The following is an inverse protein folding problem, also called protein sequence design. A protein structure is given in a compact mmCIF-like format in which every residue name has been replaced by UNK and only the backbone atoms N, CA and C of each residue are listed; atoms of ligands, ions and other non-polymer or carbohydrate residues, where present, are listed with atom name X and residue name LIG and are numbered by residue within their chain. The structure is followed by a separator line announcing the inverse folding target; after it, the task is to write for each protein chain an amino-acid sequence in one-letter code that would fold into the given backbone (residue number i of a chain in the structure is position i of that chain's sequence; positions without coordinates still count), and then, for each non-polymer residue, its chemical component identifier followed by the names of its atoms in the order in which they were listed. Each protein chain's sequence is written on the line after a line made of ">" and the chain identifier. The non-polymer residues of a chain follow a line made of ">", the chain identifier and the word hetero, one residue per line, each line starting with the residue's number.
data_IF_138018908021
#
_entry.id   IF_138018908021
#
_cell.length_a   1.000
_cell.length_b   1.000
_cell.length_c   1.000
_cell.angle_alpha   90.00
_cell.angle_beta   90.00
_cell.angle_gamma   90.00
#
_symmetry.space_group_name_H-M   'P 1'
#
loop_
_entity.id
_entity.type
_entity.pdbx_description
1 polymer ?
#
# COMPACT_ATOMS: atom_id res chain seq x y z
N UNK A 1 27.02 5.65 2.27
CA UNK A 1 26.77 4.26 3.01
C UNK A 1 25.46 4.83 4.29
N UNK A 2 25.81 4.92 5.88
CA UNK A 2 25.02 5.53 6.98
C UNK A 2 23.62 6.50 6.17
N UNK A 3 24.81 7.85 5.76
CA UNK A 3 23.39 8.69 5.75
C UNK A 3 21.96 8.45 4.46
N UNK A 4 22.79 7.95 3.81
CA UNK A 4 21.72 6.94 2.63
C UNK A 4 20.74 5.80 2.93
N UNK A 5 21.43 4.85 3.78
CA UNK A 5 20.64 4.25 4.64
C UNK A 5 19.58 4.64 6.00
N UNK A 6 20.12 5.93 6.52
CA UNK A 6 18.87 6.50 7.08
C UNK A 6 18.21 7.01 6.47
N UNK A 7 18.60 7.97 5.30
CA UNK A 7 17.62 8.48 4.40
C UNK A 7 16.40 7.61 4.09
N UNK A 8 17.13 6.31 3.38
CA UNK A 8 15.75 5.21 3.25
C UNK A 8 14.63 4.66 4.49
N UNK A 9 15.46 4.88 5.32
CA UNK A 9 15.38 4.05 6.65
C UNK A 9 13.54 5.48 6.99
N UNK A 10 13.93 6.38 7.17
CA UNK A 10 13.22 7.52 7.36
C UNK A 10 11.96 7.87 6.43
N UNK A 11 12.16 7.55 5.14
CA UNK A 11 10.96 7.42 4.35
C UNK A 11 10.40 6.15 4.34
N UNK A 12 11.09 5.27 4.46
CA UNK A 12 10.45 4.17 4.98
C UNK A 12 9.64 4.10 5.88
N UNK A 13 9.65 4.61 6.70
CA UNK A 13 8.70 4.85 8.36
C UNK A 13 7.89 5.85 8.51
N UNK A 14 7.98 6.90 7.17
CA UNK A 14 6.48 7.77 6.91
C UNK A 14 5.95 7.30 5.89
N UNK A 15 6.28 6.83 5.00
CA UNK A 15 6.15 5.92 3.75
C UNK A 15 5.19 4.96 4.06
N UNK A 16 5.39 3.70 3.85
CA UNK A 16 5.32 2.41 3.63
C UNK A 16 5.03 2.21 4.80
N UNK A 17 5.47 2.30 5.68
CA UNK A 17 5.22 1.63 7.25
C UNK A 17 4.12 2.00 7.52
N UNK A 18 3.70 3.04 7.88
CA UNK A 18 1.84 3.19 8.12
C UNK A 18 1.15 2.82 6.89
N UNK A 19 1.31 3.71 5.55
CA UNK A 19 0.47 3.46 4.70
C UNK A 19 0.15 2.28 3.98
N UNK A 20 1.20 0.86 3.88
CA UNK A 20 0.33 -0.28 3.15
C UNK A 20 -0.35 -0.95 4.11
N UNK A 21 -0.50 -0.29 5.54
CA UNK A 21 -1.62 -1.08 5.94
C UNK A 21 -2.99 -0.51 5.89
N UNK A 22 -3.05 1.15 6.29
CA UNK A 22 -4.14 1.81 5.99
C UNK A 22 -5.08 2.02 4.62
N UNK A 23 -3.70 1.76 3.43
CA UNK A 23 -4.61 1.75 2.30
C UNK A 23 -5.51 0.91 1.74
N UNK A 24 -5.09 -0.27 1.82
CA UNK A 24 -5.86 -1.42 1.73
C UNK A 24 -7.08 -1.32 2.75
N UNK A 25 -7.09 -0.80 3.78
CA UNK A 25 -8.55 -0.42 4.70
C UNK A 25 -9.39 0.11 4.18
N UNK A 26 -9.02 1.44 3.41
CA UNK A 26 -9.48 3.00 2.76
C UNK A 26 -10.19 2.19 0.86
N UNK A 27 -9.26 1.83 0.83
CA UNK A 27 -9.85 1.27 -0.77
C UNK A 27 -10.87 0.15 -1.04
N UNK A 28 -10.91 -0.93 0.11
CA UNK A 28 -11.94 -2.09 -0.11
C UNK A 28 -13.30 -1.65 0.53
N UNK A 29 -14.47 -1.97 0.25
CA UNK A 29 -15.99 -1.49 0.49
C UNK A 29 -16.30 -2.38 1.64
N UNK A 30 -16.76 -1.47 2.92
CA UNK A 30 -17.41 -1.96 3.78
C UNK A 30 -17.65 -3.29 4.25
N UNK A 31 -18.75 -4.42 2.63
CA UNK A 31 -19.00 -5.46 2.82
C UNK A 31 -18.17 -6.65 3.08
N UNK A 32 -16.75 -6.26 2.02
CA UNK A 32 -15.48 -7.07 1.85
C UNK A 32 -14.41 -7.08 2.41
N UNK A 33 -14.34 -5.81 3.11
CA UNK A 33 -12.96 -5.05 3.23
C UNK A 33 -12.28 -6.35 4.59
N UNK A 34 -12.99 -7.04 5.48
CA UNK A 34 -12.36 -8.01 6.10
C UNK A 34 -11.76 -8.95 5.40
N UNK A 35 -11.98 -9.88 4.50
CA UNK A 35 -11.63 -10.99 3.46
C UNK A 35 -10.66 -10.32 2.28
N UNK A 36 -11.12 -8.72 1.88
CA UNK A 36 -9.90 -8.27 1.16
C UNK A 36 -8.47 -7.74 2.15
N UNK A 37 -8.70 -7.32 2.82
CA UNK A 37 -7.42 -6.93 3.99
C UNK A 37 -6.60 -8.33 4.30
N UNK A 38 -7.50 -9.52 4.99
CA UNK A 38 -6.85 -10.13 5.27
C UNK A 38 -5.87 -10.87 4.10
N UNK A 39 -6.70 -11.08 2.88
CA UNK A 39 -6.12 -11.15 1.42
C UNK A 39 -4.81 -10.95 1.30
N UNK A 40 -4.70 -9.35 1.14
CA UNK A 40 -3.39 -8.17 1.46
C UNK A 40 -2.45 -8.37 2.55
N UNK A 41 -2.99 -8.99 3.59
CA UNK A 41 -1.91 -8.91 4.93
C UNK A 41 -1.16 -10.68 4.74
N UNK A 42 -1.79 -11.58 3.86
CA UNK A 42 -1.32 -12.32 3.62
C UNK A 42 -0.38 -12.50 2.27
N UNK A 43 -0.75 -11.68 1.15
CA UNK A 43 0.49 -11.40 -0.05
C UNK A 43 1.73 -11.24 0.92
N UNK A 44 1.26 -9.82 1.84
CA UNK A 44 2.39 -9.46 2.57
C UNK A 44 3.64 -10.32 3.21
N UNK A 45 2.71 -11.21 4.04
CA UNK A 45 3.79 -12.31 4.48
C UNK A 45 4.28 -13.11 3.80
N UNK A 46 3.49 -13.66 2.84
CA UNK A 46 4.29 -14.86 1.69
C UNK A 46 5.26 -14.31 0.98
N UNK A 47 4.99 -12.59 0.33
CA UNK A 47 6.04 -11.99 -0.27
C UNK A 47 7.56 -12.02 0.68
N UNK A 48 7.09 -11.57 2.02
CA UNK A 48 8.55 -11.50 3.37
C UNK A 48 9.01 -13.45 3.40
N UNK A 49 8.09 -14.41 3.12
CA UNK A 49 8.78 -15.54 3.07
C UNK A 49 9.49 -15.28 2.19
N UNK A 50 8.98 -15.08 0.77
CA UNK A 50 9.66 -15.36 -0.23
C UNK A 50 11.33 -14.21 -0.57
N UNK A 51 10.96 -13.10 0.46
CA UNK A 51 12.52 -12.32 0.79
C UNK A 51 13.33 -13.12 1.44
N UNK A 52 12.87 -14.10 2.32
CA UNK A 52 14.32 -14.87 2.77
C UNK A 52 15.13 -15.65 1.92
N UNK A 53 14.83 -16.02 0.40
CA UNK A 53 15.22 -16.61 -0.66
C UNK A 53 16.19 -15.91 -1.55
N UNK A 54 15.86 -14.39 -1.22
CA UNK A 54 17.13 -13.52 -2.09
C UNK A 54 18.34 -13.43 -1.27
N UNK A 55 18.42 -14.02 -0.18
CA UNK A 55 19.96 -14.19 0.99
C UNK A 55 20.83 -15.03 -0.44
N UNK A 56 19.78 -16.42 -0.79
CA UNK A 56 20.68 -17.30 -2.12
C UNK A 56 21.05 -16.71 -3.08
N UNK A 57 20.58 -15.24 -3.76
CA UNK A 57 21.51 -14.30 -4.67
C UNK A 57 22.30 -13.96 -4.73
N UNK A 58 22.59 -13.46 -3.32
CA UNK A 58 23.96 -13.17 -2.91
C UNK A 58 25.12 -13.49 -3.94
N UNK A 59 25.35 -15.14 -3.94
CA UNK A 59 26.97 -15.04 -4.54
C UNK A 59 26.64 -15.29 -6.12
N UNK A 60 25.62 -15.09 -6.85
CA UNK A 60 25.24 -14.51 -8.32
C UNK A 60 25.04 -12.96 -8.19
N UNK A 61 24.48 -12.50 -7.06
CA UNK A 61 24.47 -10.88 -7.79
C UNK A 61 25.02 -10.50 -6.39
N UNK A 62 26.53 -9.92 -6.63
CA UNK A 62 27.00 -9.01 -5.32
C UNK A 62 26.37 -8.48 -4.42
N UNK A 63 26.64 -8.00 -3.80
CA UNK A 63 26.10 -6.83 -2.85
C UNK A 63 25.56 -5.78 -3.23
N UNK A 64 26.32 -4.84 -4.75
CA UNK A 64 25.87 -4.00 -5.12
C UNK A 64 24.58 -4.44 -6.13
N UNK A 65 24.83 -5.28 -6.75
CA UNK A 65 23.53 -6.07 -7.90
C UNK A 65 22.53 -6.38 -6.72
N UNK A 66 22.57 -6.93 -5.66
CA UNK A 66 20.92 -6.83 -4.87
C UNK A 66 20.18 -5.64 -4.52
N UNK A 67 21.15 -4.32 -4.18
CA UNK A 67 20.59 -3.03 -4.08
C UNK A 67 20.06 -2.86 -5.45
N UNK A 68 20.81 -2.72 -6.14
CA UNK A 68 20.35 -2.24 -7.49
C UNK A 68 18.80 -2.67 -8.13
N UNK A 69 18.77 -4.14 -7.69
CA UNK A 69 17.72 -4.88 -7.59
C UNK A 69 16.22 -4.26 -7.23
N UNK A 70 16.38 -4.08 -5.51
CA UNK A 70 16.10 -3.59 -4.51
C UNK A 70 14.76 -1.82 -5.55
N UNK A 71 16.27 -0.92 -5.61
CA UNK A 71 15.78 0.17 -6.18
C UNK A 71 15.03 -0.02 -7.06
N UNK A 72 15.51 -1.09 -8.28
CA UNK A 72 14.49 -1.15 -9.34
C UNK A 72 12.95 -1.55 -8.70
N UNK A 73 13.07 -2.45 -8.11
CA UNK A 73 11.63 -2.57 -7.17
C UNK A 73 11.11 -1.16 -6.40
N UNK A 74 11.53 -0.84 -5.89
CA UNK A 74 11.17 0.52 -5.35
C UNK A 74 10.40 1.66 -6.55
N UNK A 75 11.16 1.86 -7.28
CA UNK A 75 11.05 2.48 -8.49
C UNK A 75 9.77 2.04 -9.02
N UNK A 76 9.41 0.93 -9.36
CA UNK A 76 8.68 0.45 -10.17
C UNK A 76 7.11 -0.03 -9.07
N UNK A 77 7.53 0.23 -7.72
CA UNK A 77 6.43 0.38 -7.02
C UNK A 77 6.00 1.48 -6.40
N UNK A 78 6.73 2.48 -6.90
CA UNK A 78 6.60 3.98 -6.73
C UNK A 78 6.13 4.56 -7.76
N UNK A 79 5.87 3.82 -9.42
CA UNK A 79 5.48 4.29 -10.31
C UNK A 79 4.31 3.56 -10.82
N UNK A 80 3.74 2.64 -9.87
CA UNK A 80 2.41 1.71 -9.63
C UNK A 80 1.32 2.39 -8.66
N UNK A 81 2.09 2.70 -7.87
CA UNK A 81 1.50 3.71 -6.50
C UNK A 81 0.86 5.52 -7.51
N UNK A 82 1.59 5.69 -8.12
CA UNK A 82 1.44 7.41 -8.88
C UNK A 82 0.62 7.14 -10.05
N UNK A 83 0.05 6.14 -10.89
CA UNK A 83 -0.65 5.87 -11.82
C UNK A 83 -1.78 5.18 -11.42
N UNK A 84 -1.72 4.38 -10.42
CA UNK A 84 -2.62 3.46 -9.93
C UNK A 84 -3.31 4.02 -8.86
N UNK A 85 -3.01 4.16 -7.74
CA UNK A 85 -3.43 4.64 -6.27
C UNK A 85 -4.11 6.11 -6.35
N UNK A 86 -5.39 6.25 -6.91
CA UNK A 86 -5.96 7.54 -6.33
C UNK A 86 -5.78 7.96 -4.80
N UNK A 87 -6.22 9.22 -4.92
CA UNK A 87 -5.63 10.13 -2.97
C UNK A 87 -6.97 10.05 -3.06
N UNK A 88 -7.06 9.09 -1.38
CA UNK A 88 -8.22 8.86 -0.39
C UNK A 88 -8.53 9.73 0.82
N UNK A 89 -7.06 10.82 0.91
CA UNK A 89 -7.32 11.46 1.68
C UNK A 89 -8.10 12.78 1.71
N UNK A 90 -8.78 12.61 3.24
CA UNK A 90 -10.36 13.01 3.21
C UNK A 90 -11.51 13.41 3.20
N UNK A 91 -11.45 12.17 2.21
CA UNK A 91 -12.83 11.39 1.70
C UNK A 91 -13.48 10.43 2.82
N UNK A 92 -14.82 10.54 3.25
CA UNK A 92 -15.73 9.47 3.71
C UNK A 92 -15.39 7.96 2.98
N UNK A 93 -15.25 6.99 3.55
CA UNK A 93 -15.31 5.39 2.96
C UNK A 93 -16.17 5.45 2.20
N UNK A 94 -17.28 5.83 2.22
CA UNK A 94 -19.01 5.85 1.33
C UNK A 94 -18.50 6.35 -0.27
N UNK A 95 -17.73 7.63 0.04
CA UNK A 95 -16.96 9.04 -1.15
C UNK A 95 -15.79 7.73 -1.88
N UNK A 96 -15.24 7.15 -0.96
CA UNK A 96 -13.98 6.25 -2.10
C UNK A 96 -14.74 4.88 -2.37
N UNK A 97 -15.80 4.58 -1.84
CA UNK A 97 -16.46 3.78 -3.30
C UNK A 97 -17.20 3.99 -4.57
N UNK A 98 -17.36 5.41 -4.21
CA UNK A 98 -17.99 6.31 -5.36
C UNK A 98 -16.71 6.09 -6.26
N UNK A 99 -15.40 6.33 -5.64
CA UNK A 99 -13.96 6.53 -6.57
C UNK A 99 -13.83 5.53 -7.63
N UNK A 100 -14.18 4.56 -6.89
CA UNK A 100 -13.86 3.01 -8.01
C UNK A 100 -15.40 2.70 -8.57
N UNK A 101 -16.83 2.58 -8.28
CA UNK A 101 -17.33 2.09 -8.67
C UNK A 101 -18.72 3.54 -8.74
N UNK A 102 -18.49 3.94 -10.36
CA UNK A 102 -19.53 5.25 -10.81
C UNK A 102 -20.75 5.22 -10.81
N UNK A 103 -21.38 3.90 -10.42
CA UNK A 103 -22.64 3.17 -10.85
C UNK A 103 -23.58 3.39 -9.84
N UNK A 104 -23.16 3.04 -8.82
CA UNK A 104 -24.26 3.10 -7.60
C UNK A 104 -24.86 4.34 -7.24
N UNK A 105 -26.16 4.08 -7.17
CA UNK A 105 -26.88 5.36 -6.57
C UNK A 105 -26.91 5.75 -5.67
N UNK A 106 -27.23 6.94 -4.66
CA UNK A 106 -26.63 7.71 -3.46
C UNK A 106 -27.69 7.31 -3.39
N UNK A 107 -29.04 6.81 -3.75
CA UNK A 107 -30.39 6.56 -3.01
C UNK A 107 -30.20 5.66 -1.24
N UNK A 108 -28.91 4.28 -1.81
CA UNK A 108 -28.94 4.20 -0.97
C UNK A 108 -27.67 4.15 0.52
N UNK A 109 -27.22 5.71 0.67
CA UNK A 109 -26.07 5.77 1.34
C UNK A 109 -27.13 6.59 2.61
N UNK A 110 -26.96 6.09 3.90
CA UNK A 110 -27.44 6.92 4.60
C UNK A 110 -26.53 8.08 5.15
N UNK A 111 -27.31 9.27 5.38
CA UNK A 111 -26.14 10.67 5.54
C UNK A 111 -25.69 10.85 6.36
N UNK A 112 -24.41 10.85 6.94
CA UNK A 112 -23.77 10.79 8.24
C UNK A 112 -24.37 12.27 8.56
N UNK A 113 -25.37 12.40 9.35
CA UNK A 113 -25.51 13.65 10.15
C UNK A 113 -23.90 14.83 10.45
N UNK A 114 -24.16 15.52 9.67
CA UNK A 114 -22.95 16.50 9.66
C UNK A 114 -22.85 17.48 10.61
N UNK A 115 -23.47 17.15 12.34
CA UNK A 115 -23.80 17.77 13.37
C UNK A 115 -23.39 17.29 14.58
N UNK A 116 -22.01 16.75 14.93
CA UNK A 116 -21.79 16.54 16.16
C UNK A 116 -19.90 16.72 16.40
N UNK A 117 -19.91 18.32 16.60
CA UNK A 117 -18.71 18.61 17.18
C UNK A 117 -17.31 18.96 16.87
#
# INVERSE_FOLDING_TARGET
>A
MIVATAFFIFNFAISWGPICWIYPAEIFPMRVRAMAVSLSTMANWAMGALMIGILKLFPYLNINGVFYLFAALCTCAGTFVYYFCPETKNLLLEEIELLFNPHVVPDDIPTPVKDQV
#
